data_IF_771871817415
#
_entry.id   IF_771871817415
#
_cell.length_a   1.000
_cell.length_b   1.000
_cell.length_c   1.000
_cell.angle_alpha   90.00
_cell.angle_beta   90.00
_cell.angle_gamma   90.00
#
_symmetry.space_group_name_H-M   'P 1'
#
loop_
_entity.id
_entity.type
_entity.pdbx_description
1 polymer ?
#
# COMPACT_ATOMS: atom_id res chain seq x y z
N UNK A 1 1.18 27.16 9.08
CA UNK A 1 0.21 25.72 9.05
C UNK A 1 0.35 24.99 7.61
N UNK A 2 0.53 23.84 7.78
CA UNK A 2 0.48 22.98 6.71
C UNK A 2 -0.79 22.89 5.79
N UNK A 3 -1.37 23.17 4.80
CA UNK A 3 -2.72 24.02 3.80
C UNK A 3 -3.06 22.47 3.95
N UNK A 4 -4.20 22.06 4.02
CA UNK A 4 -4.07 20.31 4.48
C UNK A 4 -5.15 20.33 2.75
N UNK A 5 -4.95 19.67 2.39
CA UNK A 5 -5.10 18.94 0.89
C UNK A 5 -6.94 18.79 0.74
N UNK A 6 -7.36 19.51 -0.18
CA UNK A 6 -8.57 19.11 -0.19
C UNK A 6 -8.85 17.82 -1.04
N UNK A 7 -10.41 17.35 -0.68
CA UNK A 7 -10.54 15.89 -1.29
C UNK A 7 -11.52 15.64 -1.18
N UNK A 8 -12.32 14.66 -2.42
CA UNK A 8 -13.88 14.56 -2.68
C UNK A 8 -14.54 13.71 -1.65
N UNK A 9 -14.00 13.07 -1.07
CA UNK A 9 -14.33 11.97 0.13
C UNK A 9 -15.25 11.04 -0.88
N UNK A 10 -15.24 10.60 -2.41
CA UNK A 10 -15.43 10.30 -3.22
C UNK A 10 -16.07 8.26 -3.26
N UNK A 11 -16.11 7.39 -2.27
CA UNK A 11 -16.00 6.56 -1.65
C UNK A 11 -17.55 5.69 -2.66
N UNK A 12 -17.07 4.58 -3.31
CA UNK A 12 -18.14 3.59 -3.60
C UNK A 12 -18.37 2.22 -3.12
N UNK A 13 -19.54 1.58 -3.05
CA UNK A 13 -19.69 0.42 -2.92
C UNK A 13 -18.67 -0.53 -3.23
N UNK A 14 -18.24 -1.82 -2.62
CA UNK A 14 -16.92 -1.96 -2.73
C UNK A 14 -17.55 -4.05 -2.84
N UNK A 15 -19.03 -3.85 -2.52
CA UNK A 15 -19.36 -5.13 -3.01
C UNK A 15 -20.95 -5.02 -4.03
N UNK A 16 -20.93 -5.66 -4.96
CA UNK A 16 -21.88 -6.11 -5.77
C UNK A 16 -22.82 -6.95 -5.29
N UNK A 17 -24.59 -6.91 -4.71
CA UNK A 17 -25.28 -8.31 -4.64
C UNK A 17 -25.41 -9.04 -6.26
N UNK A 18 -24.94 -10.49 -6.45
CA UNK A 18 -25.56 -10.89 -7.70
C UNK A 18 -26.60 -12.47 -6.76
N UNK A 19 -27.04 -12.91 -8.19
CA UNK A 19 -27.53 -14.41 -8.13
C UNK A 19 -26.99 -15.40 -8.44
N UNK A 20 -26.70 -16.32 -7.95
CA UNK A 20 -25.25 -17.30 -8.28
C UNK A 20 -26.23 -18.64 -8.26
N UNK A 21 -25.74 -19.47 -9.39
CA UNK A 21 -26.64 -20.99 -8.64
C UNK A 21 -25.33 -22.35 -8.05
N UNK A 22 -26.04 -22.51 -6.56
CA UNK A 22 -24.91 -23.55 -6.06
C UNK A 22 -25.28 -24.97 -6.54
N UNK A 23 -24.74 -25.71 -6.44
CA UNK A 23 -24.10 -27.39 -6.50
C UNK A 23 -25.55 -28.24 -6.71
N UNK A 24 -26.61 -27.61 -5.91
CA UNK A 24 -27.89 -28.26 -5.82
C UNK A 24 -28.90 -27.71 -6.87
N UNK A 25 -28.53 -26.80 -7.62
CA UNK A 25 -29.25 -26.18 -9.01
C UNK A 25 -30.53 -24.56 -7.90
N UNK A 26 -30.09 -24.84 -6.65
CA UNK A 26 -30.81 -23.46 -5.92
C UNK A 26 -30.10 -22.14 -6.27
N UNK A 27 -31.33 -21.35 -6.35
CA UNK A 27 -31.00 -19.92 -6.64
C UNK A 27 -30.32 -19.45 -5.14
N UNK A 28 -28.99 -18.48 -4.94
CA UNK A 28 -28.78 -18.13 -4.19
C UNK A 28 -28.10 -16.76 -3.79
N UNK A 29 -28.74 -15.49 -3.50
CA UNK A 29 -27.87 -13.81 -3.37
C UNK A 29 -26.75 -14.42 -3.19
N UNK A 30 -25.39 -14.13 -3.26
CA UNK A 30 -24.29 -13.75 -3.18
C UNK A 30 -23.58 -12.07 -3.42
N UNK A 31 -22.41 -11.37 -2.57
CA UNK A 31 -21.84 -10.56 -2.87
C UNK A 31 -20.61 -10.89 -3.37
N UNK A 32 -20.09 -10.18 -4.82
CA UNK A 32 -18.94 -9.74 -5.33
C UNK A 32 -18.13 -8.98 -4.95
N UNK A 33 -16.43 -8.73 -4.86
CA UNK A 33 -16.27 -7.33 -5.28
C UNK A 33 -16.64 -6.90 -6.61
N UNK A 34 -16.43 -5.40 -5.99
CA UNK A 34 -16.73 -4.05 -7.26
C UNK A 34 -15.19 -4.05 -7.66
N UNK A 35 -15.53 -3.74 -9.27
CA UNK A 35 -14.20 -3.52 -9.80
C UNK A 35 -14.36 -2.79 -10.83
N UNK A 36 -13.74 -1.09 -10.48
CA UNK A 36 -14.13 0.42 -11.18
C UNK A 36 -12.88 0.47 -11.95
N UNK A 37 -12.63 1.23 -13.32
CA UNK A 37 -11.48 1.53 -13.59
C UNK A 37 -12.01 2.87 -13.16
N UNK A 38 -10.29 3.73 -12.80
CA UNK A 38 -10.40 5.20 -11.97
C UNK A 38 -9.02 5.53 -12.56
N UNK A 39 -8.74 6.56 -13.87
CA UNK A 39 -8.21 7.03 -14.66
C UNK A 39 -7.79 7.82 -13.53
N UNK A 40 -5.79 8.12 -13.54
CA UNK A 40 -5.05 9.47 -12.31
C UNK A 40 -5.05 10.33 -14.11
N UNK A 41 -5.07 11.38 -13.29
CA UNK A 41 -5.09 12.53 -13.71
C UNK A 41 -3.50 13.17 -13.01
N UNK A 42 -2.61 13.93 -13.34
CA UNK A 42 -2.00 15.08 -12.22
C UNK A 42 -1.72 16.01 -13.40
N UNK A 43 -2.46 17.26 -12.56
CA UNK A 43 -1.52 18.55 -13.45
C UNK A 43 -2.20 18.53 -14.84
N UNK A 44 -3.39 18.20 -15.21
CA UNK A 44 -4.37 17.84 -16.33
C UNK A 44 -3.30 17.13 -17.59
N UNK A 45 -2.24 16.17 -17.00
CA UNK A 45 -1.86 15.13 -17.50
C UNK A 45 -2.49 13.95 -16.99
N UNK A 46 -3.23 12.77 -18.65
CA UNK A 46 -3.46 11.80 -17.97
C UNK A 46 -2.25 10.68 -17.54
N UNK A 47 -2.02 9.74 -16.58
CA UNK A 47 -0.75 9.29 -15.85
C UNK A 47 -1.24 7.54 -16.56
N UNK A 48 -2.43 7.10 -16.05
CA UNK A 48 -2.60 5.61 -16.42
C UNK A 48 -4.59 5.31 -15.52
N UNK A 49 -5.00 4.24 -16.23
CA UNK A 49 -5.69 4.01 -15.30
C UNK A 49 -6.07 2.37 -14.50
N UNK A 50 -6.05 2.85 -12.95
CA UNK A 50 -6.64 1.63 -12.18
C UNK A 50 -7.77 0.74 -12.00
N UNK A 51 -7.81 -0.13 -12.00
CA UNK A 51 -9.00 -0.98 -11.61
C UNK A 51 -8.97 -1.30 -10.21
N UNK A 52 -10.00 -0.82 -9.34
CA UNK A 52 -10.43 -0.64 -7.87
C UNK A 52 -11.42 -1.17 -7.29
N UNK A 53 -11.50 -1.51 -6.03
CA UNK A 53 -12.69 -1.32 -5.61
C UNK A 53 -13.73 -0.03 -5.37
N UNK A 54 -12.59 1.03 -5.62
CA UNK A 54 -13.44 2.45 -4.86
C UNK A 54 -14.07 2.74 -3.98
N UNK A 55 -12.76 2.18 -2.99
CA UNK A 55 -12.85 2.30 -1.46
C UNK A 55 -12.35 3.26 -0.87
N UNK A 56 -11.08 4.00 -1.65
CA UNK A 56 -10.46 4.77 -1.08
C UNK A 56 -9.63 5.55 -2.32
N UNK A 57 -10.37 6.08 -3.00
CA UNK A 57 -9.50 6.57 -4.36
C UNK A 57 -8.47 7.64 -4.52
N UNK A 58 -8.80 8.73 -3.48
CA UNK A 58 -8.35 9.42 -3.32
C UNK A 58 -6.79 9.05 -2.51
N UNK A 59 -6.87 8.48 -2.05
CA UNK A 59 -5.67 7.69 -0.97
C UNK A 59 -4.94 6.86 -1.78
N UNK A 60 -5.74 6.37 -2.60
CA UNK A 60 -4.66 5.57 -4.17
C UNK A 60 -4.28 6.35 -4.94
N UNK A 61 -5.01 7.45 -5.28
CA UNK A 61 -3.89 8.21 -5.99
C UNK A 61 -2.88 9.20 -5.14
N UNK A 62 -3.17 9.59 -4.43
CA UNK A 62 -1.97 10.28 -3.90
C UNK A 62 -0.80 9.34 -3.69
N UNK A 63 -1.38 7.97 -3.26
CA UNK A 63 0.16 6.95 -2.67
C UNK A 63 0.78 6.60 -3.86
N UNK A 64 -0.02 6.29 -4.97
CA UNK A 64 0.46 6.17 -6.12
C UNK A 64 1.38 6.56 -6.86
N UNK A 65 1.44 8.30 -6.76
CA UNK A 65 2.29 9.15 -6.97
C UNK A 65 3.65 9.70 -6.02
N UNK A 66 3.08 9.01 -4.43
CA UNK A 66 4.41 8.57 -3.73
C UNK A 66 5.15 7.66 -3.97
N UNK A 67 4.40 7.21 -4.11
CA UNK A 67 5.28 5.50 -4.52
C UNK A 67 6.28 5.97 -5.79
N UNK A 68 5.69 6.31 -7.05
CA UNK A 68 6.33 6.42 -8.04
C UNK A 68 7.17 7.65 -7.99
N UNK A 69 6.93 8.52 -7.00
CA UNK A 69 8.18 9.28 -6.58
C UNK A 69 7.89 10.77 -7.26
N UNK A 70 6.71 10.94 -8.05
CA UNK A 70 6.33 12.09 -8.65
C UNK A 70 6.17 13.41 -7.80
N UNK A 71 5.55 12.96 -6.43
CA UNK A 71 5.63 13.62 -5.52
C UNK A 71 6.81 13.14 -4.19
N UNK A 72 7.05 14.22 -3.52
CA UNK A 72 7.73 13.90 -2.45
C UNK A 72 7.38 13.99 -0.96
N UNK A 73 6.54 15.08 -1.47
CA UNK A 73 6.09 15.71 0.08
C UNK A 73 4.39 16.19 0.27
N UNK A 74 3.61 15.62 1.06
CA UNK A 74 2.26 15.98 0.87
C UNK A 74 1.83 17.07 0.54
N UNK A 75 2.74 18.54 1.04
CA UNK A 75 2.74 19.66 0.75
C UNK A 75 2.71 20.63 -0.62
N UNK A 76 3.24 19.45 -1.78
CA UNK A 76 3.15 19.57 -3.16
C UNK A 76 1.55 19.61 -3.39
N UNK A 77 0.78 19.27 -3.13
CA UNK A 77 -0.35 18.57 -3.54
C UNK A 77 -1.34 19.41 -2.57
N UNK A 78 -2.24 20.30 -3.56
CA UNK A 78 -3.48 21.08 -3.62
C UNK A 78 -4.45 20.69 -3.23
N UNK A 79 -5.10 19.73 -4.45
CA UNK A 79 -6.32 19.14 -4.05
C UNK A 79 -6.47 17.91 -5.21
N UNK A 80 -7.20 16.76 -4.51
CA UNK A 80 -7.58 15.33 -5.22
C UNK A 80 -8.98 15.52 -5.15
N UNK A 81 -9.66 15.35 -6.35
CA UNK A 81 -10.76 15.50 -7.08
C UNK A 81 -11.42 14.21 -7.67
N UNK A 82 -12.23 13.40 -7.19
CA UNK A 82 -12.74 12.25 -7.78
C UNK A 82 -14.25 12.32 -8.36
N UNK A 83 -13.88 11.84 -9.30
CA UNK A 83 -15.55 12.35 -10.46
C UNK A 83 -15.78 10.52 -11.49
N UNK A 84 -17.05 9.83 -10.24
CA UNK A 84 -17.21 8.68 -11.01
C UNK A 84 -17.87 8.72 -12.04
N UNK A 85 -18.65 9.61 -12.58
CA UNK A 85 -19.51 9.88 -13.62
C UNK A 85 -18.11 9.74 -14.78
N UNK A 86 -17.53 10.35 -14.60
CA UNK A 86 -16.13 10.21 -15.47
C UNK A 86 -15.30 9.20 -15.56
N UNK A 87 -14.91 8.23 -14.31
CA UNK A 87 -14.38 7.53 -13.95
C UNK A 87 -12.76 7.61 -13.33
N UNK A 88 -12.97 9.02 -12.95
CA UNK A 88 -11.36 9.73 -13.36
C UNK A 88 -10.88 9.79 -11.95
N UNK A 89 -9.98 10.63 -11.28
CA UNK A 89 -9.44 11.10 -10.24
C UNK A 89 -8.35 12.33 -10.71
N UNK A 90 -8.40 13.77 -11.04
CA UNK A 90 -7.73 14.57 -11.16
C UNK A 90 -6.97 15.14 -9.39
N UNK A 91 -5.49 14.89 -9.58
CA UNK A 91 -4.80 15.58 -8.24
C UNK A 91 -4.16 16.59 -9.39
N UNK A 92 -4.38 18.05 -8.53
CA UNK A 92 -3.58 19.03 -8.45
C UNK A 92 -2.79 19.72 -7.78
N UNK A 93 -1.29 19.97 -8.54
CA UNK A 93 0.10 20.45 -7.56
C UNK A 93 -0.68 21.71 -6.66
N UNK A 94 -0.04 22.13 -5.87
CA UNK A 94 0.46 23.34 -5.27
C UNK A 94 0.62 24.33 -6.29
N UNK A 95 2.42 24.13 -6.95
CA UNK A 95 2.35 24.56 -8.36
C UNK A 95 1.24 25.17 -9.10
N UNK A 96 0.72 24.64 -10.16
CA UNK A 96 -0.01 24.59 -10.79
C UNK A 96 -1.65 25.86 -10.03
N UNK A 97 -1.56 25.25 -8.72
CA UNK A 97 -2.70 26.38 -8.36
C UNK A 97 -2.45 27.71 -7.90
N UNK A 98 -1.17 27.95 -7.54
CA UNK A 98 -0.91 29.09 -7.23
C UNK A 98 -0.14 29.42 -8.58
N UNK A 99 0.62 28.99 -9.75
CA UNK A 99 1.20 29.48 -10.99
C UNK A 99 0.38 29.58 -12.19
N UNK A 100 -0.39 28.41 -12.48
CA UNK A 100 -1.40 28.30 -13.64
C UNK A 100 -0.15 27.43 -14.27
N UNK A 101 1.01 27.08 -13.84
CA UNK A 101 1.78 26.30 -14.65
C UNK A 101 1.61 24.91 -14.01
N UNK A 102 1.85 23.87 -15.03
CA UNK A 102 1.67 22.25 -14.63
C UNK A 102 3.71 22.21 -14.11
N UNK A 103 3.26 21.59 -13.42
CA UNK A 103 4.89 20.58 -12.87
C UNK A 103 5.83 19.85 -14.25
N UNK A 104 4.96 19.93 -15.23
CA UNK A 104 5.59 18.75 -16.43
C UNK A 104 6.35 20.13 -17.40
N UNK A 105 5.87 21.23 -17.21
CA UNK A 105 6.33 22.20 -18.14
C UNK A 105 8.15 22.17 -17.36
N UNK A 106 7.91 22.60 -16.59
CA UNK A 106 9.42 22.72 -15.45
C UNK A 106 10.22 21.76 -15.16
N UNK A 107 10.41 20.06 -15.09
CA UNK A 107 10.98 19.34 -14.39
C UNK A 107 11.39 18.29 -15.34
N UNK A 108 12.29 18.00 -14.72
CA UNK A 108 12.96 16.42 -15.37
C UNK A 108 12.07 15.44 -14.87
N UNK A 109 10.37 15.61 -14.30
CA UNK A 109 9.60 14.47 -14.11
C UNK A 109 9.00 14.05 -15.64
N UNK A 110 9.08 14.84 -16.48
CA UNK A 110 8.30 14.45 -17.85
C UNK A 110 9.04 13.41 -18.34
N UNK A 111 10.23 13.10 -17.78
CA UNK A 111 11.66 12.41 -18.69
C UNK A 111 11.08 11.25 -18.19
N UNK A 112 10.92 10.88 -16.92
CA UNK A 112 11.06 9.60 -15.71
C UNK A 112 10.12 8.76 -16.18
N UNK A 113 8.50 9.41 -16.71
CA UNK A 113 7.38 8.55 -17.05
C UNK A 113 7.68 8.00 -18.41
N UNK A 114 8.73 8.27 -19.52
CA UNK A 114 8.74 8.38 -20.44
C UNK A 114 9.33 6.73 -20.59
N UNK A 115 10.21 6.23 -19.58
CA UNK A 115 10.57 5.37 -19.71
C UNK A 115 10.46 3.91 -18.33
N UNK A 116 8.82 4.03 -18.78
CA UNK A 116 8.39 2.77 -18.18
C UNK A 116 8.65 1.45 -18.85
N UNK A 117 9.10 0.49 -17.63
CA UNK A 117 8.86 -0.83 -18.21
C UNK A 117 7.52 -1.35 -17.55
N UNK A 118 7.32 -1.80 -18.00
CA UNK A 118 5.79 -2.78 -17.73
C UNK A 118 6.17 -4.14 -17.05
N UNK A 119 6.21 -4.14 -15.96
CA UNK A 119 5.90 -5.25 -15.43
C UNK A 119 4.99 -6.52 -15.00
N UNK A 120 5.48 -7.97 -15.39
CA UNK A 120 4.43 -8.75 -15.67
C UNK A 120 3.41 -9.06 -14.47
N UNK A 121 2.41 -8.68 -14.12
CA UNK A 121 1.30 -8.82 -12.68
C UNK A 121 0.53 -8.10 -12.63
N UNK A 122 -0.95 -8.70 -12.17
CA UNK A 122 -1.96 -7.94 -12.03
C UNK A 122 -1.85 -6.61 -11.59
N UNK A 123 -1.55 -5.20 -12.33
CA UNK A 123 -1.08 -4.06 -12.01
C UNK A 123 -0.16 -3.51 -12.79
N UNK A 124 -0.13 -2.28 -13.25
CA UNK A 124 0.72 -1.58 -14.02
C UNK A 124 1.83 -1.26 -13.16
N UNK A 125 3.12 -2.14 -13.61
CA UNK A 125 4.49 -1.97 -13.05
C UNK A 125 4.76 -1.14 -12.52
N UNK A 126 5.67 -0.62 -11.50
CA UNK A 126 6.42 0.21 -11.18
C UNK A 126 7.85 0.33 -11.92
N UNK A 127 8.27 1.44 -12.45
CA UNK A 127 9.79 1.35 -13.42
C UNK A 127 10.70 0.97 -12.20
N UNK A 128 11.17 -0.41 -12.58
CA UNK A 128 12.59 -0.94 -11.74
C UNK A 128 13.74 -0.31 -11.54
N UNK A 129 13.86 0.40 -12.60
CA UNK A 129 15.46 0.89 -13.15
C UNK A 129 15.86 2.10 -12.43
N UNK A 130 15.56 3.25 -12.16
CA UNK A 130 15.43 4.37 -11.43
C UNK A 130 15.38 4.34 -10.04
N UNK A 131 14.61 3.75 -9.75
CA UNK A 131 14.08 3.53 -8.22
C UNK A 131 14.87 2.60 -7.60
N UNK A 132 15.63 1.79 -8.06
CA UNK A 132 16.74 1.39 -7.48
C UNK A 132 17.95 2.00 -7.40
N UNK A 133 18.26 2.71 -8.08
CA UNK A 133 19.27 3.74 -7.31
C UNK A 133 19.44 4.62 -6.25
N UNK A 134 17.85 5.06 -6.11
CA UNK A 134 17.20 5.27 -4.95
C UNK A 134 17.33 4.92 -3.86
N UNK A 135 17.27 3.95 -4.16
CA UNK A 135 17.09 2.74 -2.76
C UNK A 135 18.66 2.92 -1.73
N UNK A 136 19.61 2.84 -2.37
CA UNK A 136 20.66 3.07 -1.46
C UNK A 136 20.72 4.48 -0.67
N UNK A 137 20.13 5.56 -0.97
CA UNK A 137 19.54 6.85 -0.06
C UNK A 137 18.25 6.40 0.77
N UNK A 138 18.03 5.17 1.10
CA UNK A 138 16.49 4.81 2.18
C UNK A 138 17.39 4.12 3.34
N UNK A 139 17.03 4.51 4.33
CA UNK A 139 17.78 4.63 5.65
C UNK A 139 16.53 4.06 6.79
N UNK A 140 16.10 3.04 7.29
CA UNK A 140 15.53 2.43 7.80
C UNK A 140 15.75 2.37 9.22
N UNK A 141 14.76 2.63 10.23
CA UNK A 141 14.65 2.78 11.74
C UNK A 141 15.32 1.40 12.12
N UNK A 142 16.01 1.27 12.46
CA UNK A 142 16.32 0.18 14.08
C UNK A 142 15.80 0.32 15.41
N UNK A 143 15.00 1.53 15.60
CA UNK A 143 15.10 1.83 17.08
C UNK A 143 13.91 0.65 18.01
N UNK A 144 13.02 0.50 16.96
CA UNK A 144 11.60 -0.83 17.16
C UNK A 144 12.16 -1.99 17.13
N UNK A 145 12.40 -2.91 17.15
CA UNK A 145 11.94 -4.31 17.34
C UNK A 145 10.61 -4.57 17.38
N UNK A 146 10.37 -5.91 16.07
CA UNK A 146 9.22 -6.68 16.56
C UNK A 146 9.51 -7.85 17.36
N UNK A 147 8.92 -8.23 18.32
CA UNK A 147 8.38 -9.09 19.44
C UNK A 147 7.41 -10.29 18.46
N UNK A 148 7.61 -11.76 18.88
CA UNK A 148 7.23 -12.99 18.12
C UNK A 148 5.33 -12.65 18.99
N UNK A 149 5.45 -11.91 20.14
CA UNK A 149 4.00 -11.82 20.64
C UNK A 149 3.15 -10.80 20.08
N UNK A 150 3.68 -9.97 19.11
CA UNK A 150 3.34 -8.26 18.78
C UNK A 150 2.75 -9.02 17.21
N UNK A 151 3.88 -10.10 16.67
CA UNK A 151 3.52 -10.30 15.46
C UNK A 151 2.32 -11.59 15.90
N UNK A 152 2.25 -12.43 16.65
CA UNK A 152 0.77 -12.68 17.06
C UNK A 152 -0.41 -12.36 16.93
N UNK A 153 -0.56 -11.09 17.50
CA UNK A 153 -1.14 -10.12 18.09
C UNK A 153 -1.89 -9.85 16.28
N UNK A 154 -0.94 -9.33 15.72
CA UNK A 154 -0.96 -8.38 14.34
C UNK A 154 -1.59 -9.56 13.30
N UNK A 155 -1.51 -10.92 13.28
CA UNK A 155 -2.06 -11.90 12.75
C UNK A 155 -2.96 -12.35 12.91
N UNK A 156 -3.90 -12.07 14.42
CA UNK A 156 -4.86 -12.54 15.26
C UNK A 156 -6.25 -11.48 14.90
N UNK A 157 -5.63 -10.22 14.76
CA UNK A 157 -6.25 -8.92 14.26
C UNK A 157 -6.60 -9.37 13.09
N UNK A 158 -5.92 -9.30 12.56
CA UNK A 158 -6.13 -9.24 10.92
C UNK A 158 -6.97 -10.53 10.63
N UNK A 159 -6.87 -11.49 11.18
CA UNK A 159 -7.65 -12.86 10.78
C UNK A 159 -9.52 -12.36 11.22
N UNK A 160 -9.22 -11.76 12.06
CA UNK A 160 -10.64 -11.26 12.71
C UNK A 160 -11.19 -10.23 12.64
N UNK A 161 -10.87 -9.61 11.63
CA UNK A 161 -11.59 -8.09 11.06
C UNK A 161 -12.24 -8.58 10.12
N UNK A 162 -13.36 -7.56 10.12
CA UNK A 162 -13.82 -7.70 9.19
C UNK A 162 -13.99 -7.07 7.48
N UNK A 163 -14.41 -8.10 6.83
CA UNK A 163 -13.27 -7.47 5.58
C UNK A 163 -14.47 -8.04 4.36
N UNK A 164 -13.67 -7.53 3.45
CA UNK A 164 -14.22 -7.86 2.00
C UNK A 164 -14.17 -8.98 1.39
N UNK A 165 -12.92 -9.63 1.56
CA UNK A 165 -12.64 -10.83 1.47
C UNK A 165 -13.20 -11.75 1.95
N UNK A 166 -14.20 -11.60 2.80
CA UNK A 166 -14.74 -12.40 3.96
C UNK A 166 -16.43 -12.53 3.37
N UNK A 167 -16.72 -11.51 2.92
CA UNK A 167 -18.40 -11.09 2.29
C UNK A 167 -18.27 -11.63 0.89
N UNK A 168 -17.12 -11.35 0.18
CA UNK A 168 -16.96 -10.96 -1.35
C UNK A 168 -15.93 -12.25 -2.18
N UNK A 169 -14.74 -12.50 -1.33
CA UNK A 169 -13.47 -12.33 -1.61
C UNK A 169 -12.80 -12.10 -2.68
N UNK A 170 -11.81 -12.45 -3.74
CA UNK A 170 -10.93 -11.70 -4.84
C UNK A 170 -10.96 -10.37 -4.72
N UNK A 171 -10.12 -10.15 -3.15
CA UNK A 171 -9.32 -9.04 -3.09
C UNK A 171 -7.73 -9.12 -2.21
N UNK A 172 -7.31 -8.45 -2.29
CA UNK A 172 -6.00 -8.29 -0.93
C UNK A 172 -6.11 -7.20 0.02
N UNK A 173 -6.25 -7.61 0.76
CA UNK A 173 -6.05 -6.92 2.10
C UNK A 173 -4.47 -6.49 2.31
N UNK A 174 -4.53 -5.26 3.13
CA UNK A 174 -3.15 -4.52 3.76
C UNK A 174 -3.25 -4.02 5.14
N UNK A 175 -2.56 -3.99 5.61
CA UNK A 175 -2.58 -3.57 6.71
C UNK A 175 -1.14 -2.74 7.36
N UNK A 176 -1.38 -1.42 8.09
CA UNK A 176 -0.46 -0.68 8.61
C UNK A 176 -0.60 -0.95 10.32
N UNK A 177 0.15 -1.70 10.58
CA UNK A 177 0.40 -2.00 12.53
C UNK A 177 1.35 -0.79 13.10
N UNK A 178 0.57 -0.99 14.55
CA UNK A 178 2.10 0.09 15.45
C UNK A 178 3.03 -1.27 16.03
N UNK A 179 4.28 -0.88 15.89
CA UNK A 179 5.21 -1.84 16.73
C UNK A 179 5.70 -0.76 17.80
N UNK A 180 5.03 0.65 18.10
CA UNK A 180 5.70 0.96 19.64
C UNK A 180 4.61 1.15 20.32
N UNK A 181 4.60 1.70 21.82
CA UNK A 181 4.09 2.32 22.71
C UNK A 181 3.38 1.12 23.39
N UNK A 182 1.84 1.75 23.82
CA UNK A 182 1.35 0.58 24.68
C UNK A 182 0.01 0.06 23.31
N UNK A 183 0.08 0.49 22.34
CA UNK A 183 -0.67 -0.17 21.06
C UNK A 183 -0.09 -0.94 20.28
N UNK A 184 0.98 -1.50 20.92
CA UNK A 184 1.79 -2.57 20.14
C UNK A 184 1.22 -3.91 19.40
N UNK A 185 1.20 -3.99 17.93
CA UNK A 185 0.13 -4.81 16.98
C UNK A 185 -1.15 -4.84 16.63
N UNK A 186 -2.05 -3.54 17.01
CA UNK A 186 -2.94 -2.93 16.72
C UNK A 186 -2.82 -2.36 15.28
N UNK A 187 -3.98 -2.52 14.60
CA UNK A 187 -4.20 -2.01 13.20
C UNK A 187 -4.23 -0.65 13.43
N UNK A 188 -3.44 -0.20 12.46
CA UNK A 188 -4.05 1.57 12.41
C UNK A 188 -5.10 1.97 11.17
N UNK A 189 -4.23 0.84 10.31
CA UNK A 189 -5.04 1.07 9.20
C UNK A 189 -5.20 0.25 8.11
N UNK A 190 -6.49 -0.50 7.52
CA UNK A 190 -6.96 -1.72 6.73
C UNK A 190 -7.12 -0.97 5.59
N UNK A 191 -6.74 -1.56 4.20
CA UNK A 191 -7.39 -1.38 2.98
C UNK A 191 -7.33 -2.68 2.01
N UNK A 192 -8.49 -2.53 1.59
CA UNK A 192 -8.40 -3.86 0.97
C UNK A 192 -8.65 -3.42 -0.83
N UNK A 193 -8.50 -3.97 -1.90
CA UNK A 193 -8.35 -3.75 -3.18
C UNK A 193 -8.56 -5.16 -4.08
N UNK A 194 -8.71 -5.00 -5.08
CA UNK A 194 -8.77 -5.92 -6.44
C UNK A 194 -7.21 -6.22 -6.21
N UNK A 195 -6.30 -5.17 -6.33
CA UNK A 195 -5.10 -5.16 -6.97
C UNK A 195 -4.02 -4.74 -5.64
N UNK A 196 -2.87 -5.96 -5.29
CA UNK A 196 -2.66 -5.81 -3.90
C UNK A 196 -1.37 -4.11 -4.03
N UNK A 197 -1.04 -4.10 -5.17
CA UNK A 197 -0.47 -2.99 -5.38
C UNK A 197 -1.41 -1.79 -5.22
N UNK A 198 -2.64 -1.55 -5.19
CA UNK A 198 -3.48 -0.22 -5.16
C UNK A 198 -3.42 -0.08 -3.43
N UNK A 199 -3.79 -1.93 -3.20
CA UNK A 199 -4.18 -1.46 -1.59
C UNK A 199 -2.76 -0.86 -0.49
N UNK A 200 -1.34 -1.12 -1.22
CA UNK A 200 -0.51 -1.06 -0.57
C UNK A 200 -0.15 0.72 -0.79
N UNK A 201 -0.68 1.04 -1.92
CA UNK A 201 -0.70 2.37 -2.44
C UNK A 201 -1.42 3.37 -1.39
N UNK A 202 -3.02 2.64 -1.72
CA UNK A 202 -4.02 3.14 -0.42
C UNK A 202 -3.20 3.88 0.96
N UNK A 203 -3.03 2.68 1.42
CA UNK A 203 -1.84 2.66 2.33
C UNK A 203 -0.94 4.14 2.81
N UNK A 204 -0.18 4.20 1.55
CA UNK A 204 1.11 5.18 1.17
C UNK A 204 0.02 6.66 1.55
N UNK A 205 -1.08 6.77 0.73
CA UNK A 205 -1.85 8.07 0.61
C UNK A 205 -2.31 8.19 1.81
N UNK A 206 -2.98 7.10 2.77
CA UNK A 206 -3.47 7.32 3.84
C UNK A 206 -2.33 7.55 4.79
N UNK A 207 -1.32 7.55 5.02
CA UNK A 207 0.01 7.57 5.44
C UNK A 207 0.27 9.50 5.62
N UNK A 208 0.01 10.11 4.63
CA UNK A 208 -0.06 11.17 4.33
C UNK A 208 -0.74 11.89 4.75
N UNK A 209 -2.29 11.70 4.43
CA UNK A 209 -3.03 12.40 4.55
C UNK A 209 -3.70 12.27 6.53
N UNK A 210 -2.75 11.57 7.36
CA UNK A 210 -3.17 11.24 8.62
C UNK A 210 -1.42 11.65 9.37
N UNK A 211 -0.55 12.30 8.08
CA UNK A 211 0.93 12.84 9.57
C UNK A 211 1.44 11.80 9.37
N UNK A 212 0.96 10.13 9.07
CA UNK A 212 1.89 8.78 9.60
C UNK A 212 3.44 8.49 9.67
N UNK A 213 4.22 8.23 10.44
CA UNK A 213 5.99 7.94 9.76
C UNK A 213 5.89 6.18 9.88
N UNK A 214 6.49 5.69 8.96
CA UNK A 214 6.44 4.55 8.92
C UNK A 214 7.69 3.71 9.62
N UNK A 215 8.54 4.64 10.91
CA UNK A 215 9.85 4.28 11.23
C UNK A 215 9.41 3.09 12.34
N UNK A 216 8.03 3.65 12.88
CA UNK A 216 7.22 2.41 14.32
C UNK A 216 6.68 1.50 13.68
N UNK A 217 6.05 1.01 12.49
CA UNK A 217 5.31 0.41 11.70
C UNK A 217 5.48 -0.90 11.31
N UNK A 218 4.41 -1.93 11.34
CA UNK A 218 4.72 -2.99 10.90
C UNK A 218 3.32 -2.94 9.47
N UNK A 219 3.89 -3.44 8.43
CA UNK A 219 2.99 -3.62 6.83
C UNK A 219 2.90 -4.86 6.62
N UNK A 220 1.45 -5.35 7.05
CA UNK A 220 0.69 -6.71 6.78
C UNK A 220 0.26 -6.55 5.19
N UNK A 221 0.33 -8.19 4.78
CA UNK A 221 -0.19 -8.37 3.43
C UNK A 221 -1.13 -9.62 3.39
N UNK A 222 -2.21 -9.87 2.33
CA UNK A 222 -2.10 -10.83 2.63
C UNK A 222 -1.97 -11.32 1.12
N UNK A 223 -0.81 -10.48 0.24
CA UNK A 223 -0.19 -10.74 -1.34
C UNK A 223 1.09 -11.25 -1.20
N UNK A 224 1.78 -11.34 -2.34
CA UNK A 224 3.19 -11.95 -2.24
C UNK A 224 4.18 -10.54 -1.81
N UNK A 225 5.11 -10.55 -1.61
CA UNK A 225 6.14 -9.81 -1.08
C UNK A 225 6.73 -10.32 -2.50
N UNK A 226 6.83 -8.76 -3.14
CA UNK A 226 7.66 -8.67 -4.42
C UNK A 226 8.81 -7.67 -4.56
N UNK A 227 9.27 -7.49 -5.06
CA UNK A 227 10.40 -6.16 -5.44
C UNK A 227 9.24 -5.03 -5.32
N UNK A 228 8.35 -4.64 -6.34
CA UNK A 228 8.19 -3.86 -5.96
C UNK A 228 6.98 -3.28 -4.73
N UNK A 229 6.53 -4.25 -4.08
CA UNK A 229 5.56 -4.00 -2.56
C UNK A 229 7.34 -4.16 -1.53
N UNK A 230 8.35 -4.72 -1.84
CA UNK A 230 9.12 -4.48 -0.94
C UNK A 230 9.60 -3.00 -0.74
N UNK A 231 9.81 -2.45 -2.05
CA UNK A 231 10.36 -1.15 -2.59
C UNK A 231 9.06 0.40 -1.40
N UNK A 232 7.80 0.19 -2.10
CA UNK A 232 7.31 0.66 -1.47
C UNK A 232 7.34 0.45 0.03
N UNK A 233 7.33 -0.08 0.35
CA UNK A 233 6.99 0.00 1.64
C UNK A 233 8.49 0.69 2.48
N UNK A 234 9.25 0.31 1.75
CA UNK A 234 10.99 0.97 2.23
C UNK A 234 10.75 2.62 2.08
N UNK A 235 10.15 3.05 0.75
CA UNK A 235 10.13 4.53 0.69
C UNK A 235 8.92 4.68 1.62
N UNK A 236 8.26 3.98 1.69
CA UNK A 236 6.77 4.81 3.54
C UNK A 236 7.70 4.49 4.71
N UNK A 237 8.91 4.39 4.97
CA UNK A 237 10.10 4.00 5.97
C UNK A 237 9.92 3.06 6.71
N UNK A 238 8.66 1.85 6.39
CA UNK A 238 8.86 0.98 6.91
C UNK A 238 9.50 -0.48 7.02
N UNK A 239 10.12 -0.63 7.95
CA UNK A 239 11.43 -1.78 8.31
C UNK A 239 10.72 -3.27 8.50
N UNK A 240 9.94 -3.04 8.71
CA UNK A 240 8.94 -4.47 9.08
C UNK A 240 7.84 -4.81 8.19
N UNK A 241 8.11 -5.97 7.27
CA UNK A 241 7.19 -6.52 6.21
C UNK A 241 6.72 -7.74 7.02
N UNK A 242 5.31 -7.86 7.15
CA UNK A 242 4.77 -9.52 7.48
C UNK A 242 3.63 -9.99 6.16
N UNK A 243 3.87 -11.35 5.59
CA UNK A 243 3.15 -11.68 4.45
C UNK A 243 2.19 -12.89 4.82
N UNK A 244 0.68 -12.86 4.56
CA UNK A 244 0.52 -14.67 4.52
C UNK A 244 0.53 -15.22 3.53
N UNK A 245 1.27 -15.17 2.79
CA UNK A 245 1.61 -15.18 1.55
C UNK A 245 3.44 -15.64 1.32
N UNK A 246 4.02 -16.01 0.15
CA UNK A 246 5.36 -16.11 0.19
C UNK A 246 6.12 -14.91 -0.46
N UNK A 247 7.48 -14.88 -0.91
CA UNK A 247 7.51 -13.72 -1.52
C UNK A 247 8.91 -14.14 -2.28
N UNK A 248 9.25 -13.08 -3.43
CA UNK A 248 10.66 -13.29 -5.05
C UNK A 248 11.22 -13.54 -4.57
N UNK A 249 12.23 -14.03 -4.87
CA UNK A 249 13.76 -13.89 -5.28
C UNK A 249 14.41 -12.52 -5.00
N UNK A 250 13.45 -11.48 -5.85
CA UNK A 250 14.52 -10.26 -6.12
C UNK A 250 13.85 -8.90 -4.87
N UNK A 251 12.57 -9.55 -4.61
CA UNK A 251 11.84 -8.96 -3.36
C UNK A 251 12.91 -9.39 -2.05
N UNK A 252 13.29 -10.76 -1.86
CA UNK A 252 14.00 -11.00 -1.05
C UNK A 252 15.68 -10.28 -0.77
N UNK A 253 15.71 -10.17 -2.35
CA UNK A 253 17.52 -9.79 -2.08
C UNK A 253 17.18 -7.94 -2.30
N UNK A 254 16.11 -7.33 -2.28
CA UNK A 254 15.84 -6.09 -2.03
C UNK A 254 15.70 -5.62 -0.75
N UNK A 255 14.86 -6.57 -0.02
CA UNK A 255 14.90 -6.79 1.93
C UNK A 255 15.98 -6.66 2.24
N UNK A 256 17.01 -7.41 1.94
CA UNK A 256 18.71 -7.75 2.75
C UNK A 256 19.27 -6.47 2.36
N UNK A 257 19.45 -6.03 1.09
CA UNK A 257 19.94 -4.81 0.77
C UNK A 257 19.65 -3.91 1.90
N UNK A 258 18.31 -3.31 1.80
CA UNK A 258 17.76 -2.48 2.49
C UNK A 258 17.33 -2.45 4.15
N UNK A 259 17.92 -3.98 4.73
CA UNK A 259 17.85 -4.21 5.94
C UNK A 259 16.89 -4.50 6.52
N UNK A 260 15.36 -4.65 5.82
CA UNK A 260 14.45 -4.98 6.01
C UNK A 260 14.26 -6.23 7.42
N UNK A 261 13.41 -6.10 8.11
CA UNK A 261 12.41 -7.36 8.45
C UNK A 261 11.22 -7.99 7.78
N UNK A 262 11.94 -9.30 7.27
CA UNK A 262 10.51 -9.96 6.40
C UNK A 262 10.31 -10.85 6.73
N UNK A 263 9.16 -10.91 7.20
CA UNK A 263 8.08 -12.57 7.23
C UNK A 263 7.28 -12.87 6.38
N UNK A 264 7.09 -14.29 5.99
CA UNK A 264 6.37 -14.40 5.09
C UNK A 264 5.48 -16.01 4.95
N UNK A 265 4.72 -16.62 4.80
CA UNK A 265 3.96 -17.64 5.10
C UNK A 265 3.62 -17.55 6.50
N UNK A 266 2.93 -16.36 7.02
CA UNK A 266 2.45 -16.03 8.58
C UNK A 266 0.80 -16.62 8.11
N UNK A 267 0.59 -17.59 9.28
CA UNK A 267 -0.37 -18.07 9.40
C UNK A 267 -0.92 -18.64 10.21
N UNK A 268 -1.84 -18.27 11.61
CA UNK A 268 -1.96 -19.10 12.80
C UNK A 268 -0.72 -18.21 14.21
N UNK A 269 0.18 -19.40 14.42
CA UNK A 269 1.04 -19.41 14.57
C UNK A 269 3.10 -20.05 14.19
N UNK A 270 2.38 -19.73 13.18
CA UNK A 270 3.46 -20.24 11.87
C UNK A 270 3.93 -18.87 10.90
N UNK A 271 5.46 -18.67 10.78
CA UNK A 271 6.05 -18.01 10.04
C UNK A 271 7.02 -18.41 9.51
N UNK A 272 7.74 -17.95 8.46
CA UNK A 272 9.84 -17.67 7.72
C UNK A 272 10.43 -16.36 8.55
N UNK A 273 10.87 -16.11 8.70
CA UNK A 273 11.58 -15.12 8.90
C UNK A 273 12.84 -15.06 7.86
N UNK A 274 12.58 -14.66 6.77
CA UNK A 274 13.90 -14.24 5.67
C UNK A 274 14.75 -13.88 5.97
N UNK A 275 14.51 -12.50 6.46
CA UNK A 275 15.79 -10.91 6.31
C UNK A 275 15.25 -10.59 7.67
N UNK A 276 16.78 -9.83 8.20
CA UNK A 276 16.12 -8.57 9.39
C UNK A 276 15.91 -9.69 10.65
N UNK A 277 16.57 -10.43 10.82
CA UNK A 277 16.82 -10.98 12.58
C UNK A 277 17.01 -10.51 13.41
N UNK A 278 18.08 -9.20 13.29
CA UNK A 278 18.52 -8.28 14.79
C UNK A 278 17.26 -7.69 14.98
N UNK A 279 16.02 -7.45 14.55
CA UNK A 279 14.90 -6.77 14.66
C UNK A 279 14.13 -7.49 15.37
N UNK A 280 13.77 -8.88 15.48
CA UNK A 280 13.09 -9.85 15.53
C UNK A 280 13.41 -10.60 16.82
N UNK A 281 12.90 -10.57 17.83
CA UNK A 281 12.43 -11.41 19.29
C UNK A 281 11.76 -12.41 19.34
N UNK A 282 12.59 -13.67 19.38
CA UNK A 282 11.91 -14.59 19.74
C UNK A 282 11.14 -15.02 21.50
N UNK A 283 10.45 -15.83 21.46
CA UNK A 283 9.87 -16.02 23.15
C UNK A 283 10.91 -16.40 23.80
N UNK A 284 11.82 -17.55 23.17
CA UNK A 284 12.85 -17.91 24.14
C UNK A 284 14.10 -16.95 24.40
N UNK A 285 14.40 -15.89 24.00
CA UNK A 285 14.86 -14.71 24.03
C UNK A 285 14.75 -13.86 25.37
N UNK A 286 13.35 -13.48 26.11
CA UNK A 286 12.68 -12.90 26.92
C UNK A 286 13.04 -13.98 27.80
N UNK A 287 13.57 -15.43 28.36
CA UNK A 287 14.27 -16.20 28.94
C UNK A 287 15.72 -15.66 29.67
N UNK A 288 16.31 -15.19 28.58
CA UNK A 288 17.55 -15.16 29.01
C UNK A 288 18.50 -13.49 29.49
N UNK A 289 16.81 -12.77 29.51
CA UNK A 289 17.78 -11.23 29.71
C UNK A 289 16.69 -11.03 31.15
#
# INVERSE_FOLDING_TARGET
MPTSIQITNASIPSTVEITATNEHGEQVSVQISGEHPLTLYFDKKELLTLMTLGAQPEALALGWLRNQRLVNNPSEIAAIHVDWETESVAVTSTTLQETGSSIWETTEKAQKLEKKTTTSGCGQGTVCGDLMEDLDKVQLSNAYNLSQEVLYSVMDQVRKHESIYKQAGAVHGCALCSNSGANRGEILLFVEDVGRHNAVDAIAGQMWLHGMSGDDKIFYTTGRLTSEMVIKCAQMGIPVLVSRSGLTQMGHEIAQKLNITMLGRCQGKHYLLYTGAHRFNTLNDTQYA
#
